data_IF_367700469583
#
_entry.id   IF_367700469583
#
_cell.length_a   1.000
_cell.length_b   1.000
_cell.length_c   1.000
_cell.angle_alpha   90.00
_cell.angle_beta   90.00
_cell.angle_gamma   90.00
#
_symmetry.space_group_name_H-M   'P 1'
#
loop_
_entity.id
_entity.type
_entity.pdbx_description
1 polymer ?
#
# COMPACT_ATOMS: atom_id res chain seq x y z
N UNK A 1 -74.95 -43.49 29.51
CA UNK A 1 -74.17 -42.31 29.83
C UNK A 1 -75.01 -41.67 28.42
N UNK A 2 -75.04 -40.79 28.49
CA UNK A 2 -74.95 -39.12 28.17
C UNK A 2 -75.36 -39.02 26.25
N UNK A 3 -75.89 -38.61 26.05
CA UNK A 3 -76.67 -37.11 25.50
C UNK A 3 -75.86 -36.29 24.75
N UNK A 4 -76.61 -35.82 23.20
CA UNK A 4 -76.20 -34.99 23.17
C UNK A 4 -74.85 -34.16 22.53
N UNK A 5 -74.64 -33.46 21.43
CA UNK A 5 -75.43 -32.47 20.70
C UNK A 5 -74.67 -32.12 19.35
N UNK A 6 -75.38 -32.43 18.33
CA UNK A 6 -76.20 -30.71 17.54
C UNK A 6 -74.68 -30.19 16.71
N UNK A 7 -74.68 -30.08 15.45
CA UNK A 7 -76.10 -29.23 14.78
C UNK A 7 -75.61 -27.63 14.42
N UNK A 8 -75.14 -27.37 13.20
CA UNK A 8 -75.27 -26.25 12.10
C UNK A 8 -74.18 -25.00 12.51
N UNK A 9 -73.54 -24.15 11.48
CA UNK A 9 -74.38 -23.40 10.46
C UNK A 9 -73.17 -22.52 9.44
N UNK A 10 -73.50 -22.63 8.59
CA UNK A 10 -72.81 -21.86 7.78
C UNK A 10 -73.54 -20.30 7.45
N UNK A 11 -72.53 -19.38 8.07
CA UNK A 11 -73.18 -18.06 7.54
C UNK A 11 -72.26 -17.89 6.83
N UNK A 12 -72.79 -17.19 5.66
CA UNK A 12 -72.71 -16.45 4.39
C UNK A 12 -72.14 -15.05 5.18
N UNK A 13 -71.17 -14.50 5.22
CA UNK A 13 -70.72 -12.89 5.32
C UNK A 13 -70.52 -12.43 3.93
N UNK A 14 -71.41 -11.70 3.28
CA UNK A 14 -71.31 -10.80 2.40
C UNK A 14 -70.41 -9.54 2.68
N UNK A 15 -69.36 -10.13 1.44
CA UNK A 15 -67.62 -9.40 1.16
C UNK A 15 -68.56 -7.63 0.24
N UNK A 16 -68.45 -6.66 1.53
CA UNK A 16 -68.53 -5.41 0.82
C UNK A 16 -66.78 -4.98 0.85
N UNK A 17 -66.57 -5.64 -0.67
CA UNK A 17 -65.38 -5.38 -1.92
C UNK A 17 -65.09 -3.73 -1.81
N UNK A 18 -64.06 -3.57 -0.47
CA UNK A 18 -63.87 -1.54 0.05
C UNK A 18 -61.84 -2.42 -1.51
N UNK A 19 -62.70 -1.54 -2.20
CA UNK A 19 -61.44 -1.66 -3.05
C UNK A 19 -60.51 -0.97 -2.24
N UNK A 20 -59.11 -1.76 -2.42
CA UNK A 20 -57.79 -0.77 -0.71
C UNK A 20 -57.30 0.48 -2.08
N UNK A 21 -57.45 1.46 -1.29
CA UNK A 21 -57.34 2.89 -1.76
C UNK A 21 -55.79 2.40 -2.05
N UNK A 22 -55.68 3.14 -3.49
CA UNK A 22 -54.43 3.28 -3.43
C UNK A 22 -54.15 4.66 -4.17
N UNK A 23 -52.66 4.52 -3.80
CA UNK A 23 -51.89 6.07 -4.21
C UNK A 23 -51.56 5.74 -5.96
N UNK A 24 -52.03 6.67 -6.20
CA UNK A 24 -52.11 6.88 -8.26
C UNK A 24 -51.56 8.55 -8.52
N UNK A 25 -50.91 8.49 -9.62
CA UNK A 25 -50.67 9.69 -10.08
C UNK A 25 -51.16 10.13 -11.27
N UNK A 26 -51.28 11.36 -12.04
CA UNK A 26 -51.94 11.76 -13.03
C UNK A 26 -51.56 12.68 -14.14
N UNK A 27 -51.34 12.91 -15.27
CA UNK A 27 -50.55 14.26 -16.35
C UNK A 27 -49.10 13.78 -15.69
N UNK A 28 -48.57 12.87 -15.70
CA UNK A 28 -47.21 13.09 -15.43
C UNK A 28 -46.23 13.38 -16.69
N UNK A 29 -45.50 14.34 -16.52
CA UNK A 29 -44.47 14.58 -17.38
C UNK A 29 -43.35 14.39 -16.84
N UNK A 30 -41.87 14.12 -17.67
CA UNK A 30 -40.37 14.32 -17.39
C UNK A 30 -40.02 15.83 -18.38
N UNK A 31 -39.49 16.73 -18.23
CA UNK A 31 -39.00 17.37 -18.81
C UNK A 31 -37.51 17.62 -18.43
N UNK A 32 -36.43 17.11 -19.93
CA UNK A 32 -35.23 17.88 -19.67
C UNK A 32 -35.28 19.39 -20.16
N UNK A 33 -34.90 20.08 -19.15
CA UNK A 33 -34.26 21.60 -19.48
C UNK A 33 -32.86 21.56 -19.43
N UNK A 34 -32.19 21.90 -20.72
CA UNK A 34 -31.28 22.02 -21.37
C UNK A 34 -31.15 23.52 -21.30
N UNK A 35 -29.77 24.07 -21.08
CA UNK A 35 -29.92 25.60 -21.08
C UNK A 35 -28.91 26.62 -22.27
N UNK A 36 -28.57 25.44 -23.65
CA UNK A 36 -28.39 25.67 -24.81
C UNK A 36 -29.66 24.89 -25.92
N UNK A 37 -30.33 24.31 -25.27
CA UNK A 37 -31.32 23.89 -26.73
C UNK A 37 -32.52 23.40 -26.27
N UNK A 38 -33.64 23.25 -27.36
CA UNK A 38 -34.74 22.57 -26.87
C UNK A 38 -35.35 21.86 -25.80
N UNK A 39 -35.65 21.61 -24.74
CA UNK A 39 -35.90 20.94 -23.70
C UNK A 39 -36.92 20.00 -23.93
N UNK A 40 -36.56 18.51 -24.29
CA UNK A 40 -37.19 17.43 -24.37
C UNK A 40 -38.27 16.95 -23.34
N UNK A 41 -39.56 17.10 -23.20
CA UNK A 41 -40.43 16.53 -22.45
C UNK A 41 -41.50 15.73 -23.22
N UNK A 42 -41.72 14.55 -21.95
CA UNK A 42 -41.88 13.63 -22.69
C UNK A 42 -43.26 13.14 -21.44
N UNK A 43 -44.68 13.05 -21.88
CA UNK A 43 -45.22 12.29 -20.99
C UNK A 43 -45.39 10.70 -20.85
N UNK A 44 -45.61 10.05 -19.41
CA UNK A 44 -46.19 8.91 -19.23
C UNK A 44 -46.70 8.54 -18.09
N UNK A 45 -47.01 7.60 -18.04
CA UNK A 45 -48.13 7.10 -17.19
C UNK A 45 -47.95 5.74 -16.37
N UNK A 46 -49.21 5.61 -15.54
CA UNK A 46 -49.06 4.60 -14.55
C UNK A 46 -48.20 2.89 -14.54
N UNK A 47 -48.91 2.79 -16.07
CA UNK A 47 -49.01 1.46 -16.90
C UNK A 47 -47.71 0.92 -17.77
N UNK A 48 -47.36 2.08 -18.28
CA UNK A 48 -45.96 2.26 -18.77
C UNK A 48 -44.79 2.73 -19.04
N UNK A 49 -43.65 2.13 -18.89
CA UNK A 49 -42.19 2.97 -18.71
C UNK A 49 -42.23 3.41 -20.45
N UNK A 50 -41.74 4.60 -19.99
CA UNK A 50 -41.14 5.03 -21.04
C UNK A 50 -39.98 4.34 -21.92
N UNK A 51 -40.13 4.15 -23.37
CA UNK A 51 -39.88 2.86 -24.19
C UNK A 51 -38.23 3.70 -24.61
N UNK A 52 -37.90 5.16 -24.63
CA UNK A 52 -37.08 5.36 -24.81
C UNK A 52 -35.88 5.92 -23.85
N UNK A 53 -34.75 5.70 -23.86
CA UNK A 53 -34.21 6.74 -22.88
C UNK A 53 -34.20 8.11 -22.96
N UNK A 54 -33.96 8.95 -21.71
CA UNK A 54 -33.73 10.07 -21.48
C UNK A 54 -32.21 10.73 -22.14
N UNK A 55 -31.77 11.24 -22.89
CA UNK A 55 -30.47 11.34 -22.87
C UNK A 55 -30.16 13.00 -21.77
N UNK A 56 -29.13 12.85 -21.15
CA UNK A 56 -28.75 13.37 -19.88
C UNK A 56 -27.54 14.32 -20.21
N UNK A 57 -27.73 15.91 -20.79
CA UNK A 57 -25.91 16.19 -20.93
C UNK A 57 -25.39 16.74 -19.83
N UNK A 58 -24.45 17.57 -19.78
CA UNK A 58 -23.76 17.74 -18.24
C UNK A 58 -24.25 19.26 -17.84
N UNK A 59 -25.21 19.89 -18.64
CA UNK A 59 -25.67 21.43 -18.22
C UNK A 59 -27.46 21.14 -17.57
N UNK A 60 -27.68 20.04 -18.01
CA UNK A 60 -29.24 19.48 -18.00
C UNK A 60 -29.83 19.05 -16.75
N UNK A 61 -31.41 19.65 -16.41
CA UNK A 61 -31.87 19.47 -15.34
C UNK A 61 -33.03 19.26 -15.92
N UNK A 62 -33.48 17.77 -14.84
CA UNK A 62 -34.42 17.08 -14.97
C UNK A 62 -35.54 17.27 -13.95
N UNK A 63 -36.56 17.56 -14.92
CA UNK A 63 -37.81 18.12 -13.99
C UNK A 63 -39.32 17.33 -14.26
N UNK A 64 -39.29 16.61 -12.97
CA UNK A 64 -40.60 15.71 -12.79
C UNK A 64 -41.85 16.42 -12.68
N UNK A 65 -42.98 16.85 -13.14
CA UNK A 65 -43.82 17.18 -12.73
C UNK A 65 -45.41 15.96 -12.91
N UNK A 66 -45.89 15.66 -11.55
CA UNK A 66 -47.23 14.77 -11.65
C UNK A 66 -48.35 15.71 -10.94
N UNK A 67 -49.74 14.94 -10.74
CA UNK A 67 -50.69 15.45 -10.00
C UNK A 67 -50.55 13.79 -9.35
N UNK A 68 -50.69 13.96 -7.75
CA UNK A 68 -50.63 13.03 -6.83
C UNK A 68 -52.29 12.65 -6.81
N UNK A 69 -53.07 11.49 -6.30
CA UNK A 69 -54.25 11.03 -6.17
C UNK A 69 -54.77 9.89 -5.19
N UNK A 70 -55.15 10.03 -4.34
CA UNK A 70 -56.01 9.43 -3.30
C UNK A 70 -57.10 8.86 -3.66
N UNK A 71 -57.96 7.54 -4.36
CA UNK A 71 -59.02 7.21 -4.81
C UNK A 71 -59.89 8.22 -5.41
N UNK A 72 -58.59 8.67 -6.63
CA UNK A 72 -59.39 9.45 -7.99
C UNK A 72 -59.45 11.19 -7.47
N UNK A 73 -59.29 11.53 -5.99
CA UNK A 73 -59.35 12.70 -5.68
C UNK A 73 -57.82 12.97 -5.40
N UNK A 74 -57.58 14.38 -5.83
CA UNK A 74 -56.15 14.99 -5.66
C UNK A 74 -55.90 15.19 -3.89
N UNK A 75 -54.51 14.84 -3.49
CA UNK A 75 -54.20 14.84 -2.30
C UNK A 75 -53.09 14.72 -1.90
N UNK A 76 -52.59 15.65 -1.22
CA UNK A 76 -51.08 15.62 -1.02
C UNK A 76 -50.67 14.44 -0.06
N UNK A 77 -49.85 13.68 -0.58
CA UNK A 77 -49.00 12.45 -0.04
C UNK A 77 -48.21 12.72 1.38
N UNK A 78 -47.85 12.41 2.64
CA UNK A 78 -46.85 12.41 3.18
C UNK A 78 -45.40 11.97 2.70
N UNK A 79 -45.45 11.33 1.89
CA UNK A 79 -43.83 10.84 1.14
C UNK A 79 -44.50 10.99 -0.27
N UNK A 80 -43.34 11.58 -0.99
CA UNK A 80 -43.60 11.23 -2.22
C UNK A 80 -41.80 12.30 -3.07
N UNK A 81 -41.01 10.84 -3.68
CA UNK A 81 -39.52 10.61 -3.84
C UNK A 81 -39.94 9.86 -5.49
N UNK A 82 -38.35 10.80 -6.57
CA UNK A 82 -37.91 9.77 -7.49
C UNK A 82 -37.00 9.41 -6.94
N UNK A 83 -37.07 8.60 -6.75
CA UNK A 83 -35.46 7.79 -6.67
C UNK A 83 -34.88 7.02 -8.17
N UNK A 84 -34.03 7.62 -8.21
CA UNK A 84 -32.93 7.09 -9.47
C UNK A 84 -31.88 6.17 -8.69
N UNK A 85 -31.99 4.91 -9.70
CA UNK A 85 -31.10 3.71 -9.17
C UNK A 85 -30.33 3.52 -10.53
N UNK A 86 -29.13 3.15 -9.96
CA UNK A 86 -27.71 2.62 -10.53
C UNK A 86 -28.45 1.08 -10.48
N UNK A 87 -28.21 0.21 -12.02
CA UNK A 87 -28.15 -0.88 -11.90
C UNK A 87 -27.08 -2.19 -11.19
N UNK A 88 -25.88 -1.64 -11.64
CA UNK A 88 -24.59 -2.52 -10.86
C UNK A 88 -24.31 -2.59 -9.70
N UNK A 89 -24.37 -0.99 -9.61
CA UNK A 89 -24.10 -0.66 -7.54
C UNK A 89 -25.03 -1.03 -7.06
N UNK A 90 -26.40 -0.65 -6.76
CA UNK A 90 -27.78 -1.01 -6.05
C UNK A 90 -27.57 0.09 -5.71
N UNK A 91 -26.88 1.60 -5.82
CA UNK A 91 -27.34 2.48 -5.28
C UNK A 91 -28.42 3.40 -5.95
N UNK A 92 -28.72 4.36 -4.55
CA UNK A 92 -30.67 4.84 -4.91
C UNK A 92 -29.71 6.33 -4.53
N UNK A 93 -30.28 7.43 -5.06
CA UNK A 93 -31.01 8.48 -4.81
C UNK A 93 -32.02 8.99 -5.06
N UNK A 94 -32.68 9.12 -3.85
CA UNK A 94 -33.59 9.74 -3.90
C UNK A 94 -34.08 11.55 -3.30
N UNK A 95 -34.54 11.81 -4.40
CA UNK A 95 -35.44 13.19 -4.54
C UNK A 95 -36.64 14.05 -3.97
N UNK A 96 -37.18 14.50 -3.08
CA UNK A 96 -38.16 14.71 -2.56
C UNK A 96 -38.76 15.90 -4.05
N UNK A 97 -40.16 15.67 -3.98
CA UNK A 97 -41.46 16.11 -4.60
C UNK A 97 -41.47 17.20 -3.22
N UNK A 98 -41.80 18.64 -3.95
CA UNK A 98 -42.98 19.51 -3.73
C UNK A 98 -43.90 19.14 -3.88
N UNK A 99 -44.56 19.30 -3.24
CA UNK A 99 -46.23 18.59 -3.70
C UNK A 99 -46.90 20.02 -2.56
N UNK A 100 -48.24 20.27 -3.38
CA UNK A 100 -49.08 21.35 -2.88
C UNK A 100 -50.02 20.82 -2.51
N UNK A 101 -51.08 21.55 -1.95
CA UNK A 101 -52.44 20.80 -1.65
C UNK A 101 -53.27 20.72 -2.36
N UNK A 102 -53.44 20.98 -3.64
CA UNK A 102 -53.52 20.82 -4.89
C UNK A 102 -53.50 19.28 -5.47
N UNK A 103 -52.79 18.46 -5.04
CA UNK A 103 -51.82 17.45 -5.00
C UNK A 103 -51.07 17.75 -6.44
N UNK A 104 -50.20 18.44 -6.65
CA UNK A 104 -49.35 19.23 -8.21
C UNK A 104 -48.13 19.08 -7.07
N UNK A 105 -47.39 17.73 -7.87
CA UNK A 105 -45.98 17.33 -7.31
C UNK A 105 -45.04 18.23 -8.66
N UNK A 106 -44.01 18.85 -8.10
CA UNK A 106 -43.13 18.67 -8.92
C UNK A 106 -41.24 18.79 -7.90
N UNK A 107 -40.55 18.31 -8.83
CA UNK A 107 -39.39 18.26 -8.63
C UNK A 107 -38.56 18.38 -9.65
N UNK A 108 -37.07 19.45 -9.31
CA UNK A 108 -36.33 19.53 -10.32
C UNK A 108 -34.84 19.31 -9.92
N UNK A 109 -34.00 17.82 -11.01
CA UNK A 109 -33.07 17.38 -10.47
C UNK A 109 -32.28 17.82 -11.20
N UNK A 110 -30.92 19.05 -11.06
CA UNK A 110 -29.62 19.54 -11.84
C UNK A 110 -28.43 18.01 -11.60
N UNK A 111 -28.09 18.48 -12.92
CA UNK A 111 -27.19 16.63 -13.11
C UNK A 111 -26.38 16.98 -12.44
N UNK A 112 -25.64 17.82 -11.31
CA UNK A 112 -24.93 18.48 -10.38
C UNK A 112 -25.47 18.17 -8.83
N UNK A 113 -26.68 17.89 -9.10
CA UNK A 113 -26.96 17.21 -7.29
C UNK A 113 -27.07 15.45 -7.51
N UNK A 114 -26.86 14.82 -8.33
CA UNK A 114 -26.42 13.62 -8.85
C UNK A 114 -25.55 13.00 -8.36
N UNK A 115 -25.39 11.71 -7.24
CA UNK A 115 -24.33 11.59 -6.92
C UNK A 115 -22.89 11.28 -7.80
N UNK A 116 -21.88 11.28 -7.37
CA UNK A 116 -20.82 11.01 -8.28
C UNK A 116 -20.82 9.68 -8.89
N UNK A 117 -21.66 8.79 -7.92
CA UNK A 117 -21.47 7.50 -8.70
C UNK A 117 -22.55 7.05 -9.81
N UNK A 118 -23.48 8.09 -9.51
CA UNK A 118 -24.64 7.97 -10.68
C UNK A 118 -23.82 8.32 -12.00
N UNK A 119 -22.86 9.58 -11.46
CA UNK A 119 -22.59 10.30 -12.40
C UNK A 119 -21.07 9.43 -13.50
N UNK A 120 -20.96 8.40 -12.74
CA UNK A 120 -19.88 7.40 -13.57
C UNK A 120 -20.36 6.55 -14.32
N UNK A 121 -21.51 6.37 -13.89
CA UNK A 121 -22.52 4.75 -14.52
C UNK A 121 -22.18 4.73 -16.11
N UNK A 122 -21.48 3.35 -16.65
CA UNK A 122 -21.82 3.46 -17.99
C UNK A 122 -23.09 2.61 -19.01
N UNK A 123 -24.49 2.74 -17.45
CA UNK A 123 -25.60 1.93 -17.92
C UNK A 123 -26.42 2.89 -17.93
N UNK A 124 -27.46 3.13 -18.63
CA UNK A 124 -28.82 3.99 -17.79
C UNK A 124 -28.80 4.07 -16.85
N UNK A 125 -29.97 5.10 -16.09
CA UNK A 125 -30.36 5.25 -14.34
C UNK A 125 -31.71 4.99 -14.47
N UNK A 126 -32.24 4.29 -13.62
CA UNK A 126 -33.51 3.92 -13.75
C UNK A 126 -34.38 4.72 -12.91
N UNK A 127 -35.29 5.89 -13.38
CA UNK A 127 -36.14 6.63 -12.13
C UNK A 127 -37.18 5.71 -11.46
N UNK A 128 -37.61 5.45 -10.29
CA UNK A 128 -39.10 5.00 -9.56
C UNK A 128 -39.37 5.87 -9.17
N UNK A 129 -40.94 6.06 -9.46
CA UNK A 129 -41.49 7.12 -8.32
C UNK A 129 -42.02 6.38 -7.03
N UNK A 130 -41.94 6.56 -5.99
CA UNK A 130 -42.45 6.37 -4.65
C UNK A 130 -43.46 7.61 -4.10
N UNK A 131 -44.66 7.23 -4.00
CA UNK A 131 -45.60 7.48 -3.54
C UNK A 131 -46.00 7.16 -1.92
N UNK A 132 -46.54 7.38 -0.74
CA UNK A 132 -46.79 6.91 0.26
C UNK A 132 -47.24 7.71 1.39
N UNK A 133 -48.45 7.61 2.04
CA UNK A 133 -49.16 8.77 3.24
C UNK A 133 -49.48 7.02 4.39
N UNK A 134 -49.82 8.21 5.19
CA UNK A 134 -49.71 7.39 6.57
C UNK A 134 -51.68 7.13 6.29
N UNK A 135 -52.19 5.75 6.77
CA UNK A 135 -53.74 5.35 6.14
C UNK A 135 -53.50 3.88 6.43
N UNK A 136 -54.75 3.52 5.40
CA UNK A 136 -55.02 2.34 5.27
C UNK A 136 -54.88 1.63 3.63
N UNK A 137 -54.53 3.16 2.92
CA UNK A 137 -54.03 3.18 1.54
C UNK A 137 -52.79 2.50 1.07
N UNK A 138 -52.88 1.59 0.09
CA UNK A 138 -51.31 1.43 -0.40
C UNK A 138 -50.47 1.87 -1.33
N UNK A 139 -49.83 2.18 -0.70
CA UNK A 139 -48.29 2.57 -1.84
C UNK A 139 -47.77 2.54 -2.99
N UNK A 140 -47.59 3.60 -3.42
CA UNK A 140 -47.30 3.20 -5.25
C UNK A 140 -45.53 3.49 -5.14
N UNK A 141 -45.30 2.00 -5.51
CA UNK A 141 -43.18 2.39 -6.25
C UNK A 141 -43.94 1.55 -8.12
N UNK A 142 -43.07 2.30 -8.22
CA UNK A 142 -43.13 2.42 -10.20
C UNK A 142 -42.09 2.67 -10.31
N UNK A 143 -41.49 1.79 -11.64
CA UNK A 143 -40.40 2.36 -12.55
C UNK A 143 -40.98 3.20 -13.49
N UNK A 144 -40.46 4.06 -14.18
CA UNK A 144 -41.13 5.05 -14.84
C UNK A 144 -40.38 5.69 -15.94
N UNK A 145 -39.23 5.99 -16.34
CA UNK A 145 -38.33 5.90 -17.06
C UNK A 145 -36.61 5.90 -16.91
N UNK A 146 -35.91 5.94 -18.07
CA UNK A 146 -34.83 5.70 -17.87
C UNK A 146 -34.39 6.74 -18.21
N UNK A 147 -32.78 7.16 -17.20
CA UNK A 147 -31.65 8.02 -18.40
C UNK A 147 -30.30 7.62 -18.67
N UNK A 148 -30.45 8.04 -19.92
CA UNK A 148 -28.94 7.64 -20.52
C UNK A 148 -27.96 9.27 -20.35
N UNK A 149 -27.16 8.59 -19.36
CA UNK A 149 -25.75 10.07 -19.59
C UNK A 149 -25.09 9.97 -20.39
N UNK A 150 -25.07 11.43 -21.34
CA UNK A 150 -24.34 11.61 -22.42
C UNK A 150 -23.08 12.20 -22.10
N UNK A 151 -22.03 11.40 -22.31
CA UNK A 151 -20.75 11.67 -21.82
C UNK A 151 -19.92 12.63 -22.41
N UNK A 152 -19.53 13.92 -22.33
CA UNK A 152 -18.50 14.76 -23.05
C UNK A 152 -17.33 14.24 -23.00
N UNK A 153 -17.01 13.79 -24.27
CA UNK A 153 -15.17 13.32 -24.18
C UNK A 153 -14.27 14.70 -24.20
N UNK A 154 -14.50 16.02 -23.99
CA UNK A 154 -13.90 17.26 -23.76
C UNK A 154 -13.98 17.35 -21.92
N UNK A 155 -14.74 16.85 -21.29
CA UNK A 155 -14.97 17.21 -19.70
C UNK A 155 -14.07 15.81 -19.10
N UNK A 156 -13.22 16.30 -18.41
CA UNK A 156 -12.71 15.52 -17.22
C UNK A 156 -13.81 14.40 -16.29
N UNK A 157 -14.14 13.53 -16.25
CA UNK A 157 -15.04 12.93 -15.32
C UNK A 157 -14.46 12.86 -14.27
N UNK A 158 -15.54 13.32 -12.92
CA UNK A 158 -15.35 12.61 -11.80
C UNK A 158 -14.53 11.94 -11.42
N UNK A 159 -13.48 12.32 -10.27
CA UNK A 159 -13.07 10.96 -9.81
C UNK A 159 -13.71 10.80 -8.27
N UNK A 160 -13.65 9.23 -8.37
CA UNK A 160 -14.17 8.94 -7.43
C UNK A 160 -13.69 7.12 -7.05
N UNK A 161 -12.76 7.82 -6.19
CA UNK A 161 -12.26 6.42 -5.05
C UNK A 161 -13.05 5.75 -4.05
N UNK A 162 -13.82 4.64 -4.33
CA UNK A 162 -14.41 4.16 -3.41
C UNK A 162 -13.70 4.06 -2.49
N UNK A 163 -13.30 4.17 -1.01
CA UNK A 163 -13.22 4.38 0.64
C UNK A 163 -13.21 2.63 0.76
N UNK A 164 -11.47 2.65 0.50
CA UNK A 164 -11.31 0.99 1.55
C UNK A 164 -11.78 1.32 2.61
N UNK A 165 -13.11 0.60 2.90
CA UNK A 165 -13.17 -0.04 4.97
C UNK A 165 -12.62 -1.14 5.76
N UNK A 166 -12.74 -1.63 4.52
CA UNK A 166 -12.04 -3.23 4.68
C UNK A 166 -11.37 -3.68 4.00
N UNK A 167 -10.43 -3.95 3.90
CA UNK A 167 -9.57 -4.54 2.64
C UNK A 167 -8.06 -5.10 3.35
N UNK A 168 -7.83 -6.12 2.39
CA UNK A 168 -6.04 -6.26 2.85
C UNK A 168 -5.21 -5.37 2.16
N UNK A 169 -4.52 -5.08 3.46
CA UNK A 169 -3.55 -3.96 2.94
C UNK A 169 -2.42 -4.21 2.22
N UNK A 170 -1.39 -3.89 1.44
CA UNK A 170 -0.16 -3.89 0.90
C UNK A 170 0.85 -4.45 1.43
N UNK A 171 1.44 -5.70 0.99
CA UNK A 171 2.55 -6.18 2.09
C UNK A 171 3.98 -4.98 1.81
N UNK A 172 4.09 -4.70 3.04
CA UNK A 172 5.75 -3.84 3.13
C UNK A 172 6.77 -4.74 2.86
N UNK A 173 7.84 -4.70 1.84
CA UNK A 173 9.08 -5.41 2.21
C UNK A 173 10.54 -4.37 2.45
N UNK A 174 10.92 -5.32 3.90
CA UNK A 174 12.27 -4.37 4.02
C UNK A 174 12.96 -4.25 2.87
N UNK A 175 13.72 -2.85 2.74
CA UNK A 175 14.32 -2.48 1.69
C UNK A 175 15.85 -2.38 2.22
N UNK A 176 16.88 -3.63 2.37
CA UNK A 176 17.98 -3.74 2.97
C UNK A 176 19.04 -2.83 2.35
N UNK A 177 19.87 -1.95 2.77
CA UNK A 177 21.17 -1.32 2.69
C UNK A 177 21.83 -1.86 1.31
N UNK A 178 22.10 -1.53 0.28
CA UNK A 178 23.10 -2.15 -0.98
C UNK A 178 24.51 -2.49 -0.36
N UNK A 179 24.79 -2.96 -0.83
CA UNK A 179 26.47 -3.28 -0.58
C UNK A 179 27.30 -2.21 -0.60
N UNK A 180 28.84 -2.31 0.04
CA UNK A 180 29.31 -1.12 -0.28
C UNK A 180 30.05 -1.68 -1.34
N UNK A 181 30.47 -0.42 -2.23
CA UNK A 181 31.68 -0.95 -3.73
C UNK A 181 32.62 -0.60 -3.55
N UNK A 182 33.33 -2.14 -4.16
CA UNK A 182 34.69 -2.55 -3.63
C UNK A 182 35.72 -2.09 -5.12
N UNK A 183 36.61 -1.89 -5.17
CA UNK A 183 37.39 -1.89 -5.91
C UNK A 183 37.90 -2.98 -6.77
N UNK A 184 38.40 -2.85 -8.40
CA UNK A 184 38.87 -3.99 -9.12
C UNK A 184 39.94 -4.81 -8.33
N UNK A 185 39.88 -5.99 -8.29
CA UNK A 185 40.88 -6.59 -7.88
C UNK A 185 42.25 -6.45 -8.48
N UNK A 186 42.69 -5.82 -9.82
CA UNK A 186 43.99 -5.62 -10.29
C UNK A 186 44.50 -3.97 -9.80
N UNK A 187 42.98 -3.51 -9.63
CA UNK A 187 44.29 -2.17 -8.68
C UNK A 187 45.01 -2.91 -7.08
N UNK A 188 43.90 -3.60 -6.70
CA UNK A 188 44.64 -3.86 -5.48
C UNK A 188 45.72 -4.45 -5.57
N UNK A 189 45.78 -5.75 -6.97
CA UNK A 189 47.27 -6.43 -6.53
C UNK A 189 48.48 -5.93 -7.15
N UNK A 190 48.10 -4.85 -7.81
CA UNK A 190 49.09 -3.92 -8.32
C UNK A 190 49.92 -3.44 -7.23
N UNK A 191 49.34 -2.57 -6.42
CA UNK A 191 49.18 -1.94 -5.33
C UNK A 191 50.02 -2.70 -4.21
N UNK A 192 49.86 -4.08 -3.68
CA UNK A 192 50.11 -4.93 -2.96
C UNK A 192 51.41 -5.40 -3.39
N UNK A 193 51.66 -5.26 -4.34
CA UNK A 193 52.81 -5.36 -5.43
C UNK A 193 53.86 -4.42 -5.14
N UNK A 194 53.43 -3.18 -5.51
CA UNK A 194 54.40 -1.86 -4.94
C UNK A 194 54.86 -2.13 -3.27
N UNK A 195 53.78 -2.23 -2.45
CA UNK A 195 54.01 -2.26 -1.14
C UNK A 195 55.11 -3.63 -1.07
N UNK A 196 55.32 -4.79 -1.22
CA UNK A 196 55.94 -5.49 -1.76
C UNK A 196 57.75 -5.51 -1.81
N UNK A 197 57.41 -4.73 -3.61
CA UNK A 197 58.92 -4.20 -3.96
C UNK A 197 60.03 -3.53 -3.17
N UNK A 198 59.53 -2.93 -2.50
CA UNK A 198 60.66 -2.69 -1.80
C UNK A 198 61.57 -3.52 -0.52
N UNK A 199 61.00 -4.61 -0.54
CA UNK A 199 61.74 -5.51 0.19
C UNK A 199 62.84 -6.61 -0.52
N UNK A 200 62.67 -7.04 -1.75
CA UNK A 200 63.81 -7.43 -2.71
C UNK A 200 64.45 -6.20 -2.88
N UNK A 201 64.50 -4.79 -3.13
CA UNK A 201 64.98 -4.02 -3.01
C UNK A 201 66.10 -3.48 -2.02
N UNK A 202 65.72 -4.09 -0.67
CA UNK A 202 66.28 -4.03 0.18
C UNK A 202 67.38 -4.67 0.30
N UNK A 203 67.28 -6.16 -0.35
CA UNK A 203 68.34 -7.41 0.13
C UNK A 203 69.29 -6.85 -1.15
N UNK A 204 68.90 -6.50 -2.24
CA UNK A 204 69.93 -5.95 -3.22
C UNK A 204 70.69 -5.10 -3.04
N UNK A 205 70.11 -3.93 -2.31
CA UNK A 205 70.64 -2.56 -1.48
C UNK A 205 72.04 -3.83 -0.84
N UNK A 206 71.57 -4.56 0.24
CA UNK A 206 72.41 -5.16 1.40
C UNK A 206 74.02 -5.46 1.12
N UNK A 207 73.32 -6.79 -0.27
CA UNK A 207 74.22 -7.02 -0.99
C UNK A 207 74.90 -5.99 -1.68
N UNK A 208 74.54 -5.37 -2.60
CA UNK A 208 75.81 -3.83 -2.96
C UNK A 208 76.83 -3.28 -1.96
N UNK A 209 75.99 -3.09 -0.97
CA UNK A 209 76.44 -2.51 -0.03
C UNK A 209 77.79 -3.20 0.65
N UNK A 210 77.73 -4.69 0.74
CA UNK A 210 78.66 -5.55 1.55
C UNK A 210 78.24 -6.21 2.67
N UNK A 211 76.95 -6.20 3.04
CA UNK A 211 76.58 -6.74 4.30
C UNK A 211 77.05 -8.10 4.28
N UNK A 212 77.49 -8.92 5.17
CA UNK A 212 77.78 -10.23 5.56
C UNK A 212 77.28 -11.03 6.78
N UNK A 213 77.53 -12.04 7.18
CA UNK A 213 77.43 -13.37 7.95
C UNK A 213 78.66 -13.86 8.38
N UNK A 214 80.13 -13.25 8.30
CA UNK A 214 81.19 -13.65 9.11
C UNK A 214 81.16 -13.92 10.07
N UNK A 215 80.77 -13.31 11.54
CA UNK A 215 81.16 -13.20 12.65
C UNK A 215 79.62 -13.93 13.02
N UNK A 216 79.11 -14.90 12.21
CA UNK A 216 78.26 -15.52 12.57
C UNK A 216 78.87 -16.66 13.45
N UNK A 217 79.80 -17.72 12.66
CA UNK A 217 80.55 -18.81 13.07
C UNK A 217 81.19 -18.50 14.78
N UNK A 218 81.86 -17.11 14.64
CA UNK A 218 82.09 -16.79 15.69
C UNK A 218 81.37 -16.70 17.08
N UNK A 219 80.01 -16.00 17.09
CA UNK A 219 78.80 -16.05 17.70
C UNK A 219 78.05 -17.24 17.85
N UNK A 220 78.16 -18.21 17.55
CA UNK A 220 77.81 -19.53 17.39
C UNK A 220 78.56 -20.53 18.51
N UNK A 221 80.11 -19.67 18.18
CA UNK A 221 80.74 -20.79 18.59
C UNK A 221 81.36 -20.15 20.41
N UNK A 222 80.91 -18.90 20.41
CA UNK A 222 81.21 -17.95 22.40
C UNK A 222 80.16 -18.57 22.91
N UNK A 223 78.84 -18.67 21.91
CA UNK A 223 77.84 -18.20 23.07
C UNK A 223 76.65 -19.12 22.31
N UNK A 224 76.32 -20.06 21.68
CA UNK A 224 75.66 -20.72 20.48
C UNK A 224 74.17 -20.67 21.23
N UNK A 225 73.61 -20.87 22.39
CA UNK A 225 73.11 -21.06 23.41
C UNK A 225 71.80 -19.67 23.56
N UNK A 226 72.48 -18.77 23.67
CA UNK A 226 72.36 -17.01 24.04
C UNK A 226 71.67 -16.76 22.54
N UNK A 227 72.37 -17.21 21.07
CA UNK A 227 72.25 -16.18 20.27
C UNK A 227 71.48 -17.39 19.21
N UNK A 228 71.16 -18.70 19.84
CA UNK A 228 69.97 -19.10 19.10
C UNK A 228 68.22 -19.12 19.72
N UNK A 229 68.87 -18.76 20.92
CA UNK A 229 67.06 -18.73 21.94
C UNK A 229 66.89 -17.20 21.87
N UNK A 230 67.99 -16.16 21.45
CA UNK A 230 67.34 -14.95 21.45
C UNK A 230 66.94 -14.43 20.18
N UNK A 231 67.45 -15.03 18.99
CA UNK A 231 66.98 -14.83 17.61
C UNK A 231 65.85 -15.63 17.54
N UNK A 232 65.68 -16.79 17.87
CA UNK A 232 64.62 -17.92 18.36
C UNK A 232 63.43 -17.32 18.46
N UNK A 233 63.42 -16.43 20.07
CA UNK A 233 62.30 -15.66 20.55
C UNK A 233 61.78 -14.52 19.58
N UNK A 234 62.57 -14.00 19.20
CA UNK A 234 62.33 -12.54 18.08
C UNK A 234 61.47 -13.36 17.07
N UNK A 235 61.96 -14.16 15.99
CA UNK A 235 61.02 -15.00 15.13
C UNK A 235 59.68 -15.73 15.81
N UNK A 236 59.68 -16.09 17.16
CA UNK A 236 58.37 -16.76 18.25
C UNK A 236 57.90 -15.64 18.31
N UNK A 237 57.90 -14.30 18.87
CA UNK A 237 57.14 -13.06 18.71
C UNK A 237 56.56 -12.60 17.66
N UNK A 238 57.10 -12.53 16.58
CA UNK A 238 56.83 -12.11 15.47
C UNK A 238 55.54 -13.09 15.01
N UNK A 239 55.90 -14.65 14.62
CA UNK A 239 55.08 -15.80 14.69
C UNK A 239 53.91 -15.67 15.51
N UNK A 240 53.70 -14.80 16.99
CA UNK A 240 52.70 -14.70 17.72
C UNK A 240 52.08 -13.59 17.21
N UNK A 241 52.44 -12.76 16.61
CA UNK A 241 51.64 -11.54 16.30
C UNK A 241 50.80 -11.60 14.97
N UNK A 242 51.70 -13.09 14.23
CA UNK A 242 51.11 -13.36 12.82
C UNK A 242 49.68 -14.29 13.34
N UNK A 243 50.10 -14.54 14.47
CA UNK A 243 48.76 -15.96 14.64
C UNK A 243 47.78 -15.16 15.81
N UNK A 244 48.00 -13.61 16.19
CA UNK A 244 47.42 -12.76 16.70
C UNK A 244 46.26 -12.00 15.74
N UNK A 245 47.02 -11.71 14.37
CA UNK A 245 46.28 -11.02 13.22
C UNK A 245 45.62 -12.11 12.52
N UNK A 246 45.83 -13.32 12.53
CA UNK A 246 45.33 -14.38 11.97
C UNK A 246 43.99 -14.71 12.66
N UNK A 247 44.34 -15.40 13.96
CA UNK A 247 43.24 -16.26 14.83
C UNK A 247 43.18 -15.85 16.46
N UNK A 248 44.20 -15.61 16.90
CA UNK A 248 44.38 -15.51 18.27
C UNK A 248 43.66 -14.42 18.53
N UNK A 249 43.06 -14.84 20.10
CA UNK A 249 42.54 -13.52 20.82
C UNK A 249 43.71 -12.66 21.79
N UNK A 250 43.61 -11.75 22.26
CA UNK A 250 44.20 -10.80 23.19
C UNK A 250 44.58 -11.94 24.41
N UNK A 251 43.81 -12.62 24.43
CA UNK A 251 43.98 -13.29 26.39
C UNK A 251 45.06 -14.54 26.16
N UNK A 252 45.47 -14.38 24.64
CA UNK A 252 45.74 -15.95 24.18
C UNK A 252 47.51 -15.15 24.18
N UNK A 253 47.17 -13.90 22.90
CA UNK A 253 48.85 -13.39 22.65
C UNK A 253 49.36 -12.92 24.15
N UNK A 254 48.82 -12.44 24.97
CA UNK A 254 49.54 -11.81 26.57
C UNK A 254 50.19 -12.39 26.80
N UNK A 255 49.75 -13.79 27.44
CA UNK A 255 50.40 -14.67 28.28
C UNK A 255 51.89 -14.99 27.43
N UNK A 256 51.69 -15.72 26.43
CA UNK A 256 52.53 -15.84 25.09
C UNK A 256 53.61 -15.20 24.92
N UNK A 257 53.45 -13.87 24.60
CA UNK A 257 54.38 -12.35 24.35
C UNK A 257 54.81 -11.97 25.59
N UNK A 258 54.42 -12.35 27.22
CA UNK A 258 55.06 -12.32 28.05
C UNK A 258 55.78 -13.18 28.51
N UNK A 259 55.62 -14.36 28.60
CA UNK A 259 56.82 -15.37 28.36
C UNK A 259 57.73 -15.35 27.04
N UNK A 260 57.63 -14.98 26.17
CA UNK A 260 58.77 -14.82 24.69
C UNK A 260 59.08 -13.75 24.99
N UNK A 261 59.07 -12.98 25.91
CA UNK A 261 59.56 -11.21 26.24
C UNK A 261 60.79 -11.49 27.38
N UNK A 262 59.87 -12.46 28.03
CA UNK A 262 61.39 -12.66 29.60
C UNK A 262 62.15 -13.51 28.40
N UNK A 263 62.38 -14.70 28.15
CA UNK A 263 63.21 -15.38 27.33
C UNK A 263 64.07 -14.82 26.15
N UNK A 264 63.21 -13.28 25.67
CA UNK A 264 64.04 -12.86 24.70
C UNK A 264 64.80 -11.79 25.48
N UNK A 265 64.49 -11.10 26.95
CA UNK A 265 65.19 -10.30 27.79
C UNK A 265 66.55 -10.98 28.46
N UNK A 266 66.30 -12.37 29.02
CA UNK A 266 67.32 -12.68 29.46
C UNK A 266 68.17 -13.92 28.24
N UNK A 267 67.85 -14.29 27.44
CA UNK A 267 69.12 -14.67 26.28
C UNK A 267 69.58 -13.08 25.55
N UNK A 268 68.73 -12.02 25.70
CA UNK A 268 69.52 -10.88 24.88
C UNK A 268 70.67 -10.43 25.32
N UNK A 269 69.95 -10.08 27.08
CA UNK A 269 70.97 -9.50 27.81
C UNK A 269 72.54 -10.72 27.76
N UNK A 270 72.53 -11.89 27.07
CA UNK A 270 73.60 -12.55 27.07
C UNK A 270 74.57 -12.42 25.77
N UNK A 271 73.54 -12.21 24.57
CA UNK A 271 73.80 -12.62 23.77
C UNK A 271 74.40 -11.54 23.47
N UNK A 272 74.18 -9.98 23.29
CA UNK A 272 74.63 -8.82 23.70
C UNK A 272 75.55 -7.74 24.20
N UNK A 273 75.58 -9.75 25.31
CA UNK A 273 77.06 -9.07 26.26
C UNK A 273 78.24 -9.69 25.36
N UNK A 274 77.89 -10.78 25.09
CA UNK A 274 79.16 -11.21 23.92
C UNK A 274 79.04 -10.39 22.93
N UNK A 275 78.74 -9.74 22.44
CA UNK A 275 78.37 -9.21 21.29
C UNK A 275 79.39 -7.59 21.36
N UNK A 276 79.48 -7.17 22.85
CA UNK A 276 80.11 -6.38 23.85
C UNK A 276 81.55 -6.56 23.57
N UNK A 277 81.64 -7.79 24.42
CA UNK A 277 82.73 -8.46 24.55
C UNK A 277 83.67 -8.47 23.25
N UNK A 278 83.23 -8.66 22.28
CA UNK A 278 83.95 -9.10 21.23
C UNK A 278 84.68 -7.84 20.43
N UNK A 279 83.59 -6.68 20.61
CA UNK A 279 84.29 -5.29 20.30
C UNK A 279 85.04 -4.76 21.38
N UNK A 280 85.06 -4.96 22.23
CA UNK A 280 86.44 -4.62 23.00
C UNK A 280 86.89 -5.68 23.16
N UNK A 281 87.83 -6.81 22.58
CA UNK A 281 88.48 -7.75 22.19
C UNK A 281 89.24 -7.06 20.94
N UNK A 282 88.36 -5.78 20.30
CA UNK A 282 88.89 -5.86 18.95
C UNK A 282 88.34 -6.30 17.67
N UNK A 283 87.19 -7.57 17.57
CA UNK A 283 86.58 -7.92 16.99
C UNK A 283 85.30 -7.41 16.49
N UNK A 284 85.28 -6.68 15.35
CA UNK A 284 84.71 -5.70 14.40
C UNK A 284 83.58 -6.64 13.24
#
# INVERSE_FOLDING_TARGET
>A
MRILQSLSTLLLVASTAYAASSWEFDDATVSIKSRKGAGLTEKFTQKATLSKALPLDTTDTIKVVLKTKEDRKPKKPHQAFVIIKEEDTGLEAPFAFAVKESGKAVVEIPRKELPVQHLLSKKPLHASIVIGSFGSSEGLVRPVFDIDLVDNPAATPPQYEKPIRYGKLPEIHHIFKAPDRVPPKIVSIFFTLAVLAPIPALFIGWIVLGANLTHLKTAFAAAPLSHAIFFGSIVAMEASFFMYHRSWNLFQLLPVAGVIGVITFLSGTKALGEVQSRRLAGER
#
